data_IF_138237657101
#
_entry.id   IF_138237657101
#
_cell.length_a   1.000
_cell.length_b   1.000
_cell.length_c   1.000
_cell.angle_alpha   90.00
_cell.angle_beta   90.00
_cell.angle_gamma   90.00
#
_symmetry.space_group_name_H-M   'P 1'
#
loop_
_entity.id
_entity.type
_entity.pdbx_description
1 polymer ?
#
# COMPACT_ATOMS: atom_id res chain seq x y z
N UNK A 1 -1.47 -7.57 -23.26
CA UNK A 1 -2.18 -6.82 -22.16
C UNK A 1 -2.29 -5.18 -21.88
N UNK A 2 -3.74 -4.96 -21.91
CA UNK A 2 -3.47 -3.08 -21.44
C UNK A 2 -3.08 -2.89 -20.28
N UNK A 3 -2.69 -1.86 -19.71
CA UNK A 3 -2.44 -1.32 -18.49
C UNK A 3 -3.41 -1.11 -17.89
N UNK A 4 -4.00 -1.51 -16.83
CA UNK A 4 -5.05 -0.68 -16.10
C UNK A 4 -4.97 0.70 -15.34
N UNK A 5 -3.38 0.63 -14.69
CA UNK A 5 -2.85 2.31 -14.52
C UNK A 5 -1.93 2.43 -15.14
N UNK A 6 -1.47 3.68 -16.06
CA UNK A 6 -0.52 4.28 -16.39
C UNK A 6 0.06 5.72 -15.63
N UNK A 7 0.91 5.66 -15.49
CA UNK A 7 1.57 7.02 -15.07
C UNK A 7 2.68 7.24 -15.85
N UNK A 8 2.74 8.42 -16.41
CA UNK A 8 4.05 8.65 -17.12
C UNK A 8 4.47 9.95 -16.98
N UNK A 9 5.74 10.34 -16.49
CA UNK A 9 6.38 11.78 -16.77
C UNK A 9 6.31 12.14 -15.07
N UNK A 10 5.75 11.85 -14.27
CA UNK A 10 4.54 12.50 -12.98
C UNK A 10 6.02 13.09 -12.71
N UNK A 11 5.96 14.21 -12.16
CA UNK A 11 6.55 15.61 -11.33
C UNK A 11 5.65 16.30 -10.78
N UNK A 12 6.22 15.82 -8.97
CA UNK A 12 5.05 17.15 -8.25
C UNK A 12 6.06 17.25 -7.64
N UNK A 13 6.22 19.03 -7.44
CA UNK A 13 7.06 19.97 -6.66
C UNK A 13 6.02 20.70 -5.28
N UNK A 14 6.02 20.13 -3.91
CA UNK A 14 5.60 21.02 -3.30
C UNK A 14 6.93 22.15 -2.80
N UNK A 15 6.68 23.51 -1.87
CA UNK A 15 7.19 24.94 -1.52
C UNK A 15 8.25 23.71 -1.07
N UNK A 16 9.90 24.14 -1.36
CA UNK A 16 11.25 23.52 -1.04
C UNK A 16 11.40 22.23 -1.20
N UNK A 17 10.36 21.64 -2.03
CA UNK A 17 10.61 19.41 -1.79
C UNK A 17 10.35 19.55 -2.94
N UNK A 18 11.18 18.57 -3.99
CA UNK A 18 10.96 18.38 -5.00
C UNK A 18 10.14 16.84 -5.00
N UNK A 19 9.00 15.95 -4.58
CA UNK A 19 8.31 14.91 -3.96
C UNK A 19 7.96 14.01 -5.11
N UNK A 20 8.51 14.28 -6.17
CA UNK A 20 8.20 13.20 -7.51
C UNK A 20 8.82 14.01 -8.91
N UNK A 21 9.67 12.85 -9.28
CA UNK A 21 10.53 13.63 -10.44
C UNK A 21 10.76 12.57 -11.52
N UNK A 22 9.74 12.97 -12.83
CA UNK A 22 9.84 11.74 -14.08
C UNK A 22 9.31 10.58 -13.51
N UNK A 23 8.19 10.17 -13.12
CA UNK A 23 7.90 8.94 -12.12
C UNK A 23 7.32 8.29 -13.36
N UNK A 24 7.78 6.91 -13.55
CA UNK A 24 6.65 6.14 -14.37
C UNK A 24 6.07 4.85 -13.93
N UNK A 25 4.99 4.30 -13.93
CA UNK A 25 4.40 3.16 -13.42
C UNK A 25 3.44 2.80 -14.18
N UNK A 26 3.58 1.78 -14.57
CA UNK A 26 2.37 0.50 -15.01
C UNK A 26 2.28 -0.59 -15.08
N UNK A 27 0.69 -0.36 -14.56
CA UNK A 27 -0.28 -1.92 -13.74
C UNK A 27 -1.22 -2.62 -14.54
N UNK A 28 -0.39 -3.49 -14.88
CA UNK A 28 -1.63 -4.48 -15.48
C UNK A 28 -2.09 -5.72 -14.65
N UNK A 29 -3.29 -5.97 -15.38
CA UNK A 29 -3.80 -6.95 -14.39
C UNK A 29 -3.41 -8.09 -13.77
N UNK A 30 -3.91 -8.44 -12.41
CA UNK A 30 -3.20 -9.93 -11.95
C UNK A 30 -1.99 -9.35 -11.55
N UNK A 31 -0.60 -8.09 -11.79
CA UNK A 31 0.15 -7.88 -10.68
C UNK A 31 0.03 -6.87 -9.50
N UNK A 32 1.27 -7.22 -8.78
CA UNK A 32 1.47 -6.78 -7.41
C UNK A 32 2.55 -6.05 -7.57
N UNK A 33 2.21 -4.53 -7.29
CA UNK A 33 3.34 -3.88 -7.56
C UNK A 33 4.23 -3.61 -5.90
N UNK A 34 5.01 -3.23 -5.33
CA UNK A 34 5.81 -2.56 -4.19
C UNK A 34 6.43 -1.19 -4.86
N UNK A 35 5.90 -0.52 -4.04
CA UNK A 35 6.77 1.13 -4.22
C UNK A 35 7.63 0.90 -2.76
N UNK A 36 8.54 0.94 -3.44
CA UNK A 36 9.85 0.89 -2.06
C UNK A 36 10.86 2.26 -1.96
N UNK A 37 11.49 2.61 -1.20
CA UNK A 37 12.44 3.84 -0.83
C UNK A 37 12.37 4.14 0.92
N UNK A 38 13.14 5.58 0.78
CA UNK A 38 13.33 5.99 2.15
C UNK A 38 12.53 6.58 2.12
N UNK A 39 11.98 7.43 3.85
CA UNK A 39 11.06 8.50 3.90
C UNK A 39 11.33 8.96 3.30
N UNK A 40 10.19 9.75 3.17
CA UNK A 40 10.28 11.29 2.09
C UNK A 40 10.57 10.97 0.99
N UNK A 41 11.16 10.06 -0.08
CA UNK A 41 10.89 9.29 -1.40
C UNK A 41 9.46 9.63 -2.23
N UNK A 42 8.56 10.39 -1.88
CA UNK A 42 7.77 10.78 -2.40
C UNK A 42 6.60 9.98 -2.40
N UNK A 43 6.34 8.87 -2.15
CA UNK A 43 5.79 7.46 -1.96
C UNK A 43 3.89 7.94 -1.84
N UNK A 44 3.89 8.10 -0.53
CA UNK A 44 2.56 8.92 -0.02
C UNK A 44 1.90 9.94 -1.72
N UNK A 45 2.78 10.94 -1.65
CA UNK A 45 2.19 11.71 -2.89
C UNK A 45 2.00 10.81 -4.45
N UNK A 46 2.77 9.73 -4.20
CA UNK A 46 2.21 9.23 -5.57
C UNK A 46 0.88 8.25 -5.32
N UNK A 47 0.37 7.38 -4.31
CA UNK A 47 -0.71 7.03 -4.31
C UNK A 47 -1.83 8.13 -4.28
N UNK A 48 -1.52 9.53 -3.55
CA UNK A 48 -2.51 10.68 -4.00
C UNK A 48 -2.96 11.05 -5.09
N UNK A 49 -1.68 11.11 -6.02
CA UNK A 49 -1.55 11.18 -7.30
C UNK A 49 -2.37 10.33 -8.16
N UNK A 50 -2.73 9.17 -8.19
CA UNK A 50 -3.15 8.14 -8.19
C UNK A 50 -4.53 8.43 -8.48
N UNK A 51 -5.11 8.30 -6.70
CA UNK A 51 -6.65 8.48 -6.35
C UNK A 51 -7.07 10.02 -6.50
N UNK A 52 -6.09 10.79 -7.51
CA UNK A 52 -6.65 12.67 -7.61
C UNK A 52 -7.34 13.00 -6.94
N UNK A 53 -6.21 12.76 -5.54
CA UNK A 53 -5.84 13.86 -4.10
C UNK A 53 -5.26 14.89 -4.25
N UNK A 54 -4.31 14.23 -5.38
CA UNK A 54 -3.04 15.41 -5.12
C UNK A 54 -2.57 15.25 -7.35
N UNK A 55 -2.94 16.83 -7.77
CA UNK A 55 -2.35 16.79 -9.34
C UNK A 55 -1.14 16.95 -9.76
N UNK A 56 -0.51 16.41 -10.34
CA UNK A 56 0.89 16.10 -10.32
C UNK A 56 1.23 17.43 -11.47
N UNK A 57 2.22 18.53 -11.58
CA UNK A 57 2.80 19.64 -11.66
C UNK A 57 3.11 19.32 -13.52
N UNK A 58 3.90 17.88 -13.80
CA UNK A 58 3.50 17.47 -14.75
C UNK A 58 3.54 15.94 -15.19
N UNK A 59 3.05 15.17 -16.10
CA UNK A 59 3.11 14.35 -16.67
C UNK A 59 1.52 13.84 -16.76
N UNK A 60 1.00 12.55 -16.58
CA UNK A 60 -0.16 12.22 -17.05
C UNK A 60 -0.13 10.73 -16.36
N UNK A 61 -1.43 10.80 -16.16
CA UNK A 61 -2.04 9.17 -14.89
C UNK A 61 -3.60 8.83 -16.18
N UNK A 62 -3.09 7.59 -16.06
CA UNK A 62 -4.12 7.44 -16.90
C UNK A 62 -4.79 5.92 -16.26
N UNK A 63 -6.55 6.01 -15.80
CA UNK A 63 -7.23 5.30 -15.18
C UNK A 63 -7.85 4.15 -16.16
N UNK A 64 -8.04 2.72 -15.64
CA UNK A 64 -8.75 2.34 -17.18
C UNK A 64 -10.16 2.39 -16.95
N UNK A 65 -11.77 2.68 -17.73
CA UNK A 65 -12.71 3.46 -17.32
C UNK A 65 -13.06 2.12 -16.62
N UNK A 66 -12.89 0.42 -16.74
CA UNK A 66 -13.49 0.00 -15.63
C UNK A 66 -13.01 -0.30 -14.82
N UNK A 67 -11.30 0.77 -14.01
CA UNK A 67 -10.86 0.06 -12.59
C UNK A 67 -11.91 1.22 -11.64
N UNK A 68 -11.84 0.31 -10.83
CA UNK A 68 -12.71 0.76 -9.19
C UNK A 68 -11.30 0.53 -8.25
N UNK A 69 -10.42 2.08 -8.02
CA UNK A 69 -9.57 1.58 -6.84
C UNK A 69 -10.40 1.70 -5.96
N UNK A 70 -9.63 0.63 -4.66
CA UNK A 70 -9.68 0.83 -3.01
C UNK A 70 -8.06 1.20 -3.25
N UNK A 71 -9.24 2.22 -2.23
CA UNK A 71 -7.69 3.37 -1.28
C UNK A 71 -8.50 3.88 0.08
N UNK A 72 -7.66 3.09 1.00
CA UNK A 72 -8.06 4.00 1.96
C UNK A 72 -6.58 4.61 2.86
N UNK A 73 -7.26 6.20 3.05
CA UNK A 73 -6.39 6.79 3.74
C UNK A 73 -6.06 6.05 4.94
N UNK A 74 -5.55 6.75 5.81
CA UNK A 74 -5.04 6.22 7.18
C UNK A 74 -6.02 7.34 8.30
N UNK A 75 -6.25 8.38 7.80
CA UNK A 75 -7.46 9.31 8.18
C UNK A 75 -8.74 9.13 7.74
N UNK A 76 -9.32 8.28 7.74
CA UNK A 76 -10.92 7.79 7.52
C UNK A 76 -11.29 8.08 8.56
N UNK A 77 -11.81 9.16 8.68
CA UNK A 77 -12.67 10.48 8.98
C UNK A 77 -14.23 9.91 9.44
N UNK A 78 -14.96 8.86 8.56
CA UNK A 78 -16.18 8.32 8.34
C UNK A 78 -16.43 7.31 9.22
N UNK A 79 -15.82 7.03 10.15
CA UNK A 79 -16.39 5.78 11.04
C UNK A 79 -16.86 5.91 12.32
N UNK A 80 -18.59 5.60 12.49
CA UNK A 80 -19.16 6.15 13.22
C UNK A 80 -18.41 5.56 14.65
N UNK A 81 -17.38 6.56 15.53
CA UNK A 81 -17.10 5.83 16.89
C UNK A 81 -18.23 4.74 17.80
N UNK A 82 -19.17 4.95 17.98
CA UNK A 82 -20.11 4.26 18.85
C UNK A 82 -20.17 2.84 17.97
N UNK A 83 -20.46 2.81 16.51
CA UNK A 83 -20.10 1.48 15.78
C UNK A 83 -19.61 0.55 16.54
N UNK A 84 -20.07 -0.88 16.82
CA UNK A 84 -18.90 -2.09 16.51
C UNK A 84 -17.87 -1.98 15.77
N UNK A 85 -16.96 -2.78 16.13
CA UNK A 85 -16.02 -3.48 14.56
C UNK A 85 -16.93 -4.42 13.89
N UNK A 86 -17.64 -5.30 14.03
CA UNK A 86 -18.35 -5.93 13.51
C UNK A 86 -19.77 -5.36 12.96
N UNK A 87 -20.22 -4.16 13.19
CA UNK A 87 -21.47 -3.10 12.66
C UNK A 87 -20.66 -3.03 11.82
N UNK A 88 -19.33 -1.94 11.85
CA UNK A 88 -18.44 -1.10 10.89
C UNK A 88 -18.24 -1.81 9.44
N UNK A 89 -17.88 -3.52 9.62
CA UNK A 89 -17.30 -3.98 8.60
C UNK A 89 -18.71 -5.01 7.69
N UNK A 90 -19.87 -4.86 8.82
CA UNK A 90 -20.91 -5.74 8.05
C UNK A 90 -22.00 -5.69 7.82
N UNK A 91 -22.11 -3.87 8.28
CA UNK A 91 -23.16 -3.00 8.31
C UNK A 91 -24.26 -3.93 9.27
N UNK A 92 -24.36 -5.16 9.86
CA UNK A 92 -25.34 -5.48 10.60
C UNK A 92 -25.48 -6.81 10.00
N UNK A 93 -24.91 -7.64 8.80
CA UNK A 93 -25.24 -8.60 8.08
C UNK A 93 -24.42 -9.69 8.67
N UNK A 94 -25.25 -10.79 8.89
CA UNK A 94 -24.13 -11.54 9.18
C UNK A 94 -23.31 -12.70 8.14
N UNK A 95 -23.51 -12.19 6.86
CA UNK A 95 -23.04 -12.19 5.79
C UNK A 95 -22.82 -10.99 5.07
N UNK A 96 -21.08 -11.02 4.07
CA UNK A 96 -20.42 -10.19 3.80
C UNK A 96 -20.16 -10.77 2.22
N UNK A 97 -20.59 -9.71 1.20
CA UNK A 97 -19.41 -10.06 0.24
C UNK A 97 -17.72 -9.21 -0.20
N UNK A 98 -16.98 -10.41 -0.11
CA UNK A 98 -16.06 -9.72 -0.76
C UNK A 98 -14.97 -10.12 -1.68
N UNK A 99 -15.09 -9.34 -2.75
CA UNK A 99 -14.84 -9.32 -4.16
C UNK A 99 -16.12 -10.05 -4.37
N UNK A 100 -16.12 -11.13 -5.78
CA UNK A 100 -16.72 -12.24 -6.13
C UNK A 100 -17.86 -13.45 -5.33
N UNK A 101 -16.95 -13.31 -3.56
CA UNK A 101 -17.03 -13.99 -2.72
C UNK A 101 -18.11 -13.86 -1.54
N UNK A 102 -18.94 -14.60 -0.75
CA UNK A 102 -20.24 -14.57 0.26
C UNK A 102 -18.95 -15.35 1.19
N UNK A 103 -19.09 -14.48 2.12
CA UNK A 103 -18.62 -15.11 3.59
C UNK A 103 -19.18 -14.94 4.62
N UNK A 104 -19.45 -15.44 6.34
CA UNK A 104 -19.54 -15.36 7.17
C UNK A 104 -18.73 -13.66 7.90
N UNK A 105 -19.66 -13.05 7.96
CA UNK A 105 -18.96 -11.41 8.07
C UNK A 105 -17.79 -11.61 9.41
N UNK A 106 -18.07 -12.60 10.52
CA UNK A 106 -17.40 -12.68 11.83
C UNK A 106 -16.55 -13.65 11.50
N UNK A 107 -16.22 -14.85 10.35
CA UNK A 107 -15.13 -15.30 10.09
C UNK A 107 -13.98 -14.70 9.29
N UNK A 108 -14.77 -13.51 8.34
CA UNK A 108 -13.91 -12.34 7.58
C UNK A 108 -13.30 -11.51 8.76
N UNK A 109 -14.18 -11.28 9.94
CA UNK A 109 -13.05 -10.50 10.96
C UNK A 109 -12.02 -11.20 11.48
N UNK A 110 -12.54 -12.28 11.96
CA UNK A 110 -11.27 -12.85 12.43
C UNK A 110 -9.95 -13.15 11.57
N UNK A 111 -10.10 -13.45 10.64
CA UNK A 111 -8.80 -13.44 9.60
C UNK A 111 -7.87 -12.13 9.65
N UNK A 112 -8.67 -10.74 10.44
CA UNK A 112 -7.41 -10.18 10.62
C UNK A 112 -7.84 -9.42 12.18
N UNK A 113 -7.72 -10.65 13.00
CA UNK A 113 -7.19 -10.66 14.27
C UNK A 113 -8.45 -9.80 15.91
N UNK A 114 -9.64 -10.03 14.68
CA UNK A 114 -10.82 -9.31 15.53
C UNK A 114 -11.56 -10.85 16.15
N UNK A 115 -11.33 -11.56 17.19
CA UNK A 115 -11.91 -12.84 17.73
C UNK A 115 -13.32 -12.57 18.71
N UNK A 116 -13.76 -13.02 18.59
CA UNK A 116 -14.68 -13.35 19.52
C UNK A 116 -15.23 -12.11 20.45
N UNK A 117 -15.08 -11.66 21.58
CA UNK A 117 -15.49 -10.69 22.22
C UNK A 117 -14.70 -8.94 21.38
N UNK A 118 -13.68 -9.64 20.52
CA UNK A 118 -12.70 -8.04 20.00
C UNK A 118 -13.84 -7.47 19.22
N UNK A 119 -14.90 -8.32 17.86
CA UNK A 119 -15.84 -7.86 17.08
C UNK A 119 -16.76 -6.76 17.79
N UNK A 120 -17.15 -6.76 19.16
CA UNK A 120 -18.51 -6.09 19.75
C UNK A 120 -17.43 -4.90 20.41
N UNK A 121 -16.34 -4.09 20.45
CA UNK A 121 -15.79 -3.21 20.70
C UNK A 121 -16.16 -1.88 19.43
N UNK A 122 -16.56 -1.09 20.18
CA UNK A 122 -16.55 0.14 19.74
C UNK A 122 -15.71 0.59 18.98
N UNK A 123 -15.53 1.49 17.35
CA UNK A 123 -14.39 1.76 17.21
C UNK A 123 -13.52 3.04 17.77
N UNK A 124 -14.27 3.65 18.41
CA UNK A 124 -13.70 4.53 18.94
C UNK A 124 -12.04 4.37 20.33
N UNK A 125 -12.49 2.92 20.81
CA UNK A 125 -12.05 2.47 21.43
C UNK A 125 -10.70 1.45 21.22
N UNK A 126 -10.15 1.34 19.94
CA UNK A 126 -9.74 0.58 19.34
C UNK A 126 -8.05 1.23 19.40
N UNK A 127 -7.38 -0.02 19.88
CA UNK A 127 -5.54 0.78 19.58
C UNK A 127 -5.41 1.36 17.89
N UNK A 128 -3.94 1.62 18.02
CA UNK A 128 -3.62 2.34 16.42
C UNK A 128 -3.48 0.89 15.69
N UNK A 129 -3.00 0.27 16.14
CA UNK A 129 -2.82 -1.14 15.32
C UNK A 129 -4.21 -2.17 15.36
N UNK A 130 -5.24 -2.00 15.73
CA UNK A 130 -6.47 -2.58 15.52
C UNK A 130 -7.47 -1.72 14.51
N UNK A 131 -7.10 -0.39 14.65
CA UNK A 131 -7.72 0.11 13.78
C UNK A 131 -7.09 0.02 12.24
N UNK A 132 -6.18 0.09 12.66
CA UNK A 132 -4.98 -0.24 10.93
C UNK A 132 -5.99 -1.66 10.55
N UNK A 133 -5.75 -2.34 11.00
CA UNK A 133 -6.61 -3.82 10.94
C UNK A 133 -8.30 -3.66 10.65
N UNK A 134 -8.87 -3.05 11.11
CA UNK A 134 -10.09 -2.79 10.45
C UNK A 134 -9.47 -1.60 9.31
N UNK A 135 -9.44 -0.63 8.87
CA UNK A 135 -8.65 -0.26 8.05
C UNK A 135 -8.80 -0.88 6.98
N UNK A 136 -7.38 -2.09 6.86
CA UNK A 136 -7.13 -2.67 5.97
C UNK A 136 -8.37 -3.97 5.61
N UNK A 137 -8.98 -4.82 6.70
CA UNK A 137 -10.44 -5.84 6.40
C UNK A 137 -11.27 -4.63 5.30
N UNK A 138 -11.66 -3.34 5.74
CA UNK A 138 -12.83 -2.28 4.84
C UNK A 138 -12.16 -2.37 3.17
N UNK A 139 -10.92 -2.11 3.79
CA UNK A 139 -10.12 -1.55 1.58
C UNK A 139 -10.34 -3.25 0.85
N UNK A 140 -10.23 -4.07 1.93
CA UNK A 140 -10.16 -5.40 1.00
C UNK A 140 -11.24 -5.67 0.70
N UNK A 141 -12.75 -5.59 1.59
CA UNK A 141 -14.02 -5.84 1.76
C UNK A 141 -14.77 -5.46 0.22
N UNK A 142 -13.94 -3.49 0.29
CA UNK A 142 -14.55 -2.77 -1.30
C UNK A 142 -14.92 -3.55 -2.60
N UNK A 143 -14.24 -4.33 -2.84
CA UNK A 143 -14.29 -4.78 -3.68
C UNK A 143 -14.12 -4.27 -5.58
N UNK A 144 -12.82 -3.08 -5.29
CA UNK A 144 -12.20 -2.66 -5.77
C UNK A 144 -11.26 -3.78 -6.83
N UNK A 145 -10.86 -3.23 -7.80
CA UNK A 145 -9.94 -4.61 -8.60
C UNK A 145 -8.75 -3.70 -8.72
N UNK A 146 -8.34 -2.64 -8.26
CA UNK A 146 -6.83 -1.90 -7.91
C UNK A 146 -7.27 -1.86 -6.25
N UNK A 147 -6.23 -2.13 -5.88
CA UNK A 147 -5.88 -1.96 -4.37
C UNK A 147 -4.78 -1.57 -3.82
N UNK A 148 -4.92 -0.20 -3.38
CA UNK A 148 -3.78 0.56 -2.44
C UNK A 148 -3.46 0.34 -1.19
N UNK A 149 -2.60 0.35 -1.07
CA UNK A 149 -2.29 0.17 0.21
C UNK A 149 -0.84 1.15 0.75
N UNK A 150 -1.07 1.92 1.68
CA UNK A 150 0.24 2.52 2.45
C UNK A 150 0.22 1.57 3.72
N UNK A 151 1.79 1.34 3.70
CA UNK A 151 2.39 0.55 4.85
C UNK A 151 1.73 -0.68 5.86
N UNK A 152 1.10 -1.43 4.87
CA UNK A 152 -0.19 -2.29 5.55
C UNK A 152 0.10 -3.48 6.65
N UNK A 153 1.58 -3.61 6.81
CA UNK A 153 2.24 -4.52 7.49
C UNK A 153 2.23 -3.80 9.10
N UNK A 154 2.32 -2.31 8.99
CA UNK A 154 2.76 -1.96 10.04
C UNK A 154 1.89 -2.57 11.77
N UNK A 155 2.22 -2.79 12.44
CA UNK A 155 1.54 -3.42 13.61
C UNK A 155 0.63 -4.29 13.72
N UNK A 156 0.73 -5.59 12.18
CA UNK A 156 0.00 -6.56 12.67
C UNK A 156 1.11 -7.53 12.69
N UNK A 157 0.30 -8.38 13.64
CA UNK A 157 0.86 -10.06 14.09
C UNK A 157 0.80 -10.91 12.97
N UNK A 158 1.96 -11.77 13.16
CA UNK A 158 2.34 -12.84 12.25
C UNK A 158 0.58 -13.62 11.46
N UNK A 159 0.03 -14.02 12.60
CA UNK A 159 -1.22 -14.69 12.01
C UNK A 159 -2.20 -13.54 10.98
N UNK A 160 -2.25 -12.40 11.12
CA UNK A 160 -2.95 -10.84 10.64
C UNK A 160 -2.20 -10.81 9.33
N UNK A 161 -0.72 -10.70 9.35
CA UNK A 161 0.23 -10.97 8.20
C UNK A 161 0.10 -11.46 6.67
N UNK A 162 -0.13 -13.04 7.53
CA UNK A 162 -0.36 -14.28 7.03
C UNK A 162 -1.45 -14.45 6.53
N UNK A 163 -2.86 -13.87 6.70
CA UNK A 163 -4.22 -13.28 6.12
C UNK A 163 -3.92 -12.51 5.31
N UNK A 164 -3.14 -11.12 5.14
CA UNK A 164 -3.24 -10.16 4.35
C UNK A 164 -2.45 -11.01 2.78
N UNK A 165 -1.26 -11.64 2.94
CA UNK A 165 -0.68 -12.26 2.25
C UNK A 165 -1.78 -13.21 1.28
N UNK A 166 -1.88 -13.99 1.96
CA UNK A 166 -3.07 -14.89 1.41
C UNK A 166 -4.01 -14.04 0.48
N UNK A 167 -4.43 -12.79 1.34
CA UNK A 167 -5.63 -12.41 0.18
C UNK A 167 -5.14 -11.66 -0.45
N UNK A 168 -4.08 -10.75 -0.69
CA UNK A 168 -3.17 -10.20 -2.10
C UNK A 168 -2.78 -11.76 -3.04
N UNK A 169 -2.18 -12.73 -2.76
CA UNK A 169 -2.15 -13.45 -3.60
C UNK A 169 -3.18 -14.37 -4.25
N UNK A 170 -4.68 -14.06 -3.71
CA UNK A 170 -5.70 -14.62 -4.57
C UNK A 170 -6.63 -13.52 -5.18
N UNK A 171 -6.09 -12.23 -4.64
CA UNK A 171 -6.99 -11.33 -5.39
C UNK A 171 -7.14 -11.22 -6.91
N UNK A 172 -8.19 -11.28 -7.70
CA UNK A 172 -8.56 -11.09 -8.71
C UNK A 172 -8.13 -10.02 -9.50
N UNK A 173 -7.58 -9.17 -8.93
CA UNK A 173 -7.71 -7.42 -9.13
C UNK A 173 -5.86 -7.53 -9.17
N UNK A 174 -5.70 -6.19 -9.04
CA UNK A 174 -4.13 -5.43 -9.00
C UNK A 174 -4.06 -4.59 -7.05
N UNK A 175 -2.80 -4.97 -6.99
CA UNK A 175 -2.42 -4.01 -6.40
C UNK A 175 -0.99 -3.26 -6.30
N UNK A 176 -1.05 -2.07 -5.43
CA UNK A 176 -0.21 -1.51 -5.20
C UNK A 176 0.24 -1.25 -4.04
N UNK A 177 0.87 -1.48 -3.72
CA UNK A 177 1.87 -1.65 -2.47
C UNK A 177 2.78 -0.73 -1.87
N UNK A 178 2.75 -0.10 -0.82
CA UNK A 178 3.94 0.94 0.26
C UNK A 178 4.49 -0.02 1.13
N UNK A 179 5.39 -0.42 1.33
CA UNK A 179 6.11 -1.33 2.90
C UNK A 179 7.29 -1.68 2.91
N UNK A 180 7.87 -1.13 3.91
CA UNK A 180 9.38 -1.35 4.41
C UNK A 180 9.39 -3.07 4.65
N UNK A 181 8.64 -3.74 4.93
CA UNK A 181 8.64 -4.79 5.80
C UNK A 181 9.13 -6.13 3.97
N UNK A 182 10.40 -6.31 4.02
CA UNK A 182 10.93 -7.03 2.87
C UNK A 182 10.04 -8.19 2.99
N UNK A 183 10.24 -9.04 3.60
CA UNK A 183 9.44 -10.56 3.70
C UNK A 183 8.29 -10.77 3.11
N UNK A 184 7.32 -9.07 3.50
CA UNK A 184 6.30 -9.42 2.93
C UNK A 184 5.84 -9.15 1.26
N UNK A 185 7.37 -8.01 0.97
CA UNK A 185 7.63 -8.18 0.07
C UNK A 185 7.77 -9.16 -1.28
N UNK A 186 8.71 -9.68 -0.67
CA UNK A 186 9.47 -11.08 -1.43
C UNK A 186 8.55 -11.87 -1.44
N UNK A 187 7.29 -12.02 -0.49
CA UNK A 187 6.33 -13.46 -0.71
C UNK A 187 5.25 -12.64 -1.56
N UNK A 188 5.09 -11.20 -1.92
CA UNK A 188 3.72 -11.08 -2.28
C UNK A 188 3.95 -10.34 -3.71
N UNK A 189 5.15 -9.59 -3.96
CA UNK A 189 5.50 -9.16 -5.35
C UNK A 189 5.61 -8.97 -6.30
N UNK A 190 5.06 -8.75 -7.63
CA UNK A 190 5.81 -9.48 -8.50
C UNK A 190 6.23 -8.37 -9.64
N UNK A 191 6.09 -7.10 -8.96
CA UNK A 191 7.02 -5.95 -9.19
C UNK A 191 7.64 -5.06 -8.33
N UNK A 192 8.85 -4.08 -8.46
CA UNK A 192 9.40 -3.50 -7.48
C UNK A 192 9.29 -2.06 -8.51
N UNK A 193 8.91 -1.17 -7.85
CA UNK A 193 9.50 0.47 -7.59
C UNK A 193 9.68 1.08 -7.27
N UNK A 194 11.51 0.97 -7.25
CA UNK A 194 12.37 1.79 -5.70
C UNK A 194 13.24 3.00 -6.04
N UNK A 195 12.63 3.79 -5.06
CA UNK A 195 13.65 4.92 -4.74
C UNK A 195 15.09 4.61 -4.78
N UNK A 196 16.56 4.83 -5.67
CA UNK A 196 17.03 4.49 -5.54
C UNK A 196 18.32 6.05 -4.93
N UNK A 197 18.64 5.85 -4.27
CA UNK A 197 19.86 7.03 -4.16
C UNK A 197 19.26 7.73 -2.84
N UNK A 198 19.90 9.40 -2.77
CA UNK A 198 19.26 10.19 -1.65
C UNK A 198 18.16 10.84 -1.98
N UNK A 199 17.58 11.40 -1.21
CA UNK A 199 16.38 12.29 -1.34
C UNK A 199 16.26 13.29 -2.15
N UNK A 200 17.84 13.86 -2.63
CA UNK A 200 17.94 14.82 -3.50
C UNK A 200 18.12 14.67 -4.89
N UNK A 201 19.00 13.45 -5.05
CA UNK A 201 19.86 13.15 -6.16
C UNK A 201 19.00 11.70 -6.30
N UNK A 202 18.12 10.49 -6.16
CA UNK A 202 17.69 9.82 -6.34
C UNK A 202 16.34 9.47 -7.30
N UNK A 203 16.32 8.36 -7.89
CA UNK A 203 16.05 7.94 -9.06
C UNK A 203 15.14 7.10 -8.81
N UNK A 204 13.89 6.68 -9.88
CA UNK A 204 12.64 5.89 -9.72
C UNK A 204 13.72 4.75 -10.37
N UNK A 205 13.29 3.29 -10.01
CA UNK A 205 13.90 1.88 -10.84
C UNK A 205 12.50 1.22 -10.70
N UNK A 206 12.06 0.97 -11.91
CA UNK A 206 11.31 -0.41 -12.09
C UNK A 206 11.89 -1.43 -12.58
N UNK A 207 11.56 -2.82 -11.61
CA UNK A 207 12.03 -3.97 -11.71
C UNK A 207 10.70 -4.94 -11.40
N UNK A 208 10.97 -6.21 -12.45
CA UNK A 208 9.99 -6.92 -12.84
C UNK A 208 10.30 -8.39 -12.66
N UNK A 209 10.46 -8.67 -10.79
CA UNK A 209 10.47 -9.56 -9.72
C UNK A 209 9.99 -9.35 -8.25
N UNK A 210 10.60 -10.28 -7.44
CA UNK A 210 10.24 -10.43 -5.98
C UNK A 210 11.16 -9.23 -5.58
N UNK A 211 10.92 -9.07 -3.88
CA UNK A 211 12.25 -8.24 -3.32
C UNK A 211 13.56 -8.68 -3.82
N UNK A 212 13.88 -9.55 -3.54
CA UNK A 212 14.92 -10.46 -3.06
C UNK A 212 15.86 -10.43 -4.48
N UNK A 213 14.85 -10.42 -6.13
CA UNK A 213 15.57 -10.81 -6.92
C UNK A 213 16.19 -9.07 -7.15
N UNK A 214 15.01 -8.21 -6.71
CA UNK A 214 15.32 -6.87 -7.05
C UNK A 214 16.85 -6.19 -6.07
N UNK A 215 16.93 -6.86 -4.74
CA UNK A 215 18.13 -6.57 -3.97
C UNK A 215 19.00 -6.79 -4.88
N UNK A 216 19.51 -8.43 -5.42
CA UNK A 216 20.56 -9.00 -6.22
C UNK A 216 20.50 -8.26 -7.04
N UNK A 217 19.98 -7.72 -8.23
CA UNK A 217 19.88 -7.14 -9.19
C UNK A 217 20.55 -5.68 -8.66
N UNK A 218 19.90 -4.73 -7.74
CA UNK A 218 20.61 -4.06 -7.23
C UNK A 218 22.05 -3.97 -7.28
N UNK A 219 22.51 -4.95 -6.26
CA UNK A 219 23.51 -5.24 -5.81
C UNK A 219 24.89 -5.19 -7.00
N UNK A 220 24.42 -6.12 -7.51
CA UNK A 220 25.08 -6.34 -9.32
C UNK A 220 24.97 -5.01 -10.16
N UNK A 221 23.73 -4.01 -10.11
CA UNK A 221 24.40 -2.81 -10.89
C UNK A 221 25.07 -1.77 -9.77
N UNK A 222 25.00 -1.44 -9.29
CA UNK A 222 25.47 -0.50 -7.97
C UNK A 222 26.74 -0.76 -7.07
N UNK A 223 26.76 -2.10 -7.45
CA UNK A 223 27.94 -2.64 -6.58
C UNK A 223 27.53 -2.84 -4.48
N UNK A 224 28.03 -3.39 -4.11
CA UNK A 224 27.87 -3.65 -2.68
C UNK A 224 27.42 -2.44 -1.31
N UNK A 225 28.93 -1.39 -1.57
CA UNK A 225 28.38 0.02 -0.89
C UNK A 225 27.25 0.47 -1.27
N UNK A 226 26.73 0.68 -2.22
CA UNK A 226 25.76 1.59 -3.00
C UNK A 226 24.42 0.93 -3.02
N UNK A 227 24.41 -0.39 -2.33
CA UNK A 227 23.43 -1.28 -1.98
C UNK A 227 22.65 -1.34 -0.38
N UNK A 228 24.21 -0.83 0.63
CA UNK A 228 23.53 -1.06 1.58
C UNK A 228 22.65 0.44 1.61
N UNK A 229 22.31 0.63 2.88
CA UNK A 229 20.91 1.66 2.88
C UNK A 229 21.62 2.69 3.45
N UNK A 230 21.56 4.04 3.16
CA UNK A 230 22.12 5.15 3.76
C UNK A 230 21.46 5.57 4.93
N UNK A 231 22.53 5.52 6.09
CA UNK A 231 22.45 6.33 7.40
C UNK A 231 21.91 7.93 7.06
N UNK A 232 20.97 7.97 7.04
CA UNK A 232 20.81 9.48 7.37
C UNK A 232 21.69 9.98 8.34
N UNK A 233 22.72 10.54 7.96
CA UNK A 233 23.11 11.52 9.26
C UNK A 233 22.56 13.23 9.24
N UNK A 234 21.83 12.87 10.44
CA UNK A 234 21.34 14.22 10.91
C UNK A 234 22.52 14.74 11.40
N UNK A 235 22.50 16.48 10.51
CA UNK A 235 23.23 17.59 10.18
C UNK A 235 22.90 17.90 12.00
N UNK A 236 24.46 17.85 12.74
CA UNK A 236 24.54 18.29 14.27
C UNK A 236 23.70 20.04 14.11
N UNK A 237 23.11 19.75 15.06
CA UNK A 237 22.28 21.55 14.65
C UNK A 237 23.84 22.11 15.89
N UNK A 238 24.39 22.86 15.34
CA UNK A 238 25.62 23.74 16.03
C UNK A 238 24.49 24.76 16.71
N UNK A 239 24.70 25.01 17.97
CA UNK A 239 24.37 26.04 19.00
C UNK A 239 24.63 27.50 18.74
#
# INVERSE_FOLDING_TARGET
MTAILEMQGITKTFPGVKALSNVNLSVREGEIHAICGENGAGKSTLFKTIVGLEEPDDGSVDVGETVKISYVDQNRENIDPEQTVWEVVSDGLDYIHVGQNEMPSRAYLSAFGFKGPDQQKPSKVLSGGERNRLNLALTLKQGGNLILLDEPTNDLDVETLGSLENALQNFPGCAVVISHDRWFLDRTCTHILAWEGNVEEGKWFWFEGNFGDYEANKVERLGEEAAKPSRVTHRKLTR
#
